data_IF_848235456630
#
_entry.id   IF_848235456630
#
_cell.length_a   1.000
_cell.length_b   1.000
_cell.length_c   1.000
_cell.angle_alpha   90.00
_cell.angle_beta   90.00
_cell.angle_gamma   90.00
#
_symmetry.space_group_name_H-M   'P 1'
#
loop_
_entity.id
_entity.type
_entity.pdbx_description
1 polymer ?
#
# COMPACT_ATOMS: atom_id res chain seq x y z
N UNK A 1 -22.24 2.20 51.26
CA UNK A 1 -21.21 1.64 50.63
C UNK A 1 -21.61 1.09 49.56
N UNK A 2 -21.50 1.75 48.72
CA UNK A 2 -21.70 1.10 47.10
C UNK A 2 -20.33 0.67 46.50
N UNK A 3 -20.09 -0.64 46.32
CA UNK A 3 -18.54 -0.84 45.97
C UNK A 3 -19.41 -0.77 44.32
N UNK A 4 -18.02 -0.45 43.46
CA UNK A 4 -17.87 0.20 42.14
C UNK A 4 -16.80 -1.51 41.76
N UNK A 5 -17.35 -2.27 40.90
CA UNK A 5 -17.39 -3.07 40.22
C UNK A 5 -16.76 -3.00 38.78
N UNK A 6 -14.96 -2.79 38.62
CA UNK A 6 -14.62 -2.68 37.86
C UNK A 6 -14.64 -3.57 36.62
N UNK A 7 -15.30 -3.77 35.88
CA UNK A 7 -15.23 -4.20 34.52
C UNK A 7 -13.58 -4.56 33.99
N UNK A 8 -12.91 -5.12 34.20
CA UNK A 8 -11.83 -4.93 33.32
C UNK A 8 -12.01 -5.91 32.08
N UNK A 9 -12.16 -5.00 30.50
CA UNK A 9 -12.33 -5.86 29.47
C UNK A 9 -10.93 -6.85 29.37
N UNK A 10 -10.77 -7.77 29.42
CA UNK A 10 -9.90 -8.55 28.78
C UNK A 10 -9.81 -8.80 27.41
N UNK A 11 -9.59 -7.59 26.10
CA UNK A 11 -9.20 -7.98 25.36
C UNK A 11 -7.93 -9.51 24.80
N UNK A 12 -8.75 -10.53 24.67
CA UNK A 12 -8.26 -11.54 24.50
C UNK A 12 -7.12 -11.13 22.58
N UNK A 13 -6.19 -10.99 22.89
CA UNK A 13 -5.10 -10.98 21.50
C UNK A 13 -5.40 -12.57 21.23
N UNK A 14 -5.79 -12.50 20.10
CA UNK A 14 -5.51 -14.46 19.29
C UNK A 14 -4.49 -14.13 18.82
N UNK A 15 -3.27 -14.83 19.44
CA UNK A 15 -1.79 -14.83 18.50
C UNK A 15 -1.68 -16.45 17.81
N UNK A 16 -1.50 -16.47 16.53
CA UNK A 16 -1.21 -17.30 15.98
C UNK A 16 0.14 -17.94 15.11
N UNK A 17 0.82 -18.84 15.08
CA UNK A 17 2.23 -18.70 14.85
C UNK A 17 2.04 -19.97 12.98
N UNK A 18 2.47 -19.30 12.33
CA UNK A 18 2.67 -20.32 10.94
C UNK A 18 4.30 -20.31 11.47
N UNK A 19 4.56 -21.14 11.01
CA UNK A 19 6.16 -21.73 11.33
C UNK A 19 7.22 -20.78 10.83
N UNK A 20 7.73 -20.48 12.19
CA UNK A 20 8.59 -19.58 12.57
C UNK A 20 8.13 -17.73 12.46
N UNK A 21 6.89 -17.81 12.15
CA UNK A 21 6.18 -16.31 12.20
C UNK A 21 4.88 -15.85 13.55
N UNK A 22 5.05 -15.30 14.31
CA UNK A 22 4.24 -15.15 14.99
C UNK A 22 3.16 -13.78 14.71
N UNK A 23 1.71 -13.89 14.84
CA UNK A 23 1.85 -13.11 14.54
C UNK A 23 0.05 -12.41 15.53
N UNK A 24 0.32 -11.37 15.55
CA UNK A 24 -0.55 -10.53 16.45
C UNK A 24 -1.77 -9.97 15.82
N UNK A 25 -3.02 -10.59 15.99
CA UNK A 25 -4.17 -10.46 14.91
C UNK A 25 -4.88 -8.88 15.71
N UNK A 26 -5.96 -8.66 15.00
CA UNK A 26 -7.24 -8.04 15.29
C UNK A 26 -6.71 -6.55 16.64
N UNK A 27 -5.04 -5.84 16.26
CA UNK A 27 -4.60 -4.94 16.58
C UNK A 27 -5.54 -3.39 16.21
N UNK A 28 -6.46 -2.82 17.49
CA UNK A 28 -7.11 -1.90 17.39
C UNK A 28 -6.55 -0.63 16.56
N UNK A 29 -5.76 0.17 15.77
CA UNK A 29 -5.19 1.25 15.84
C UNK A 29 -5.86 2.65 15.43
N UNK A 30 -6.94 2.83 14.99
CA UNK A 30 -7.44 3.59 14.19
C UNK A 30 -9.15 3.61 14.61
N UNK A 31 -10.09 4.89 14.85
CA UNK A 31 -11.47 5.16 14.63
C UNK A 31 -11.84 5.98 13.60
N UNK A 32 -12.23 6.11 12.13
CA UNK A 32 -12.26 6.78 11.57
C UNK A 32 -13.43 6.91 10.63
N UNK A 33 -14.62 8.09 10.65
CA UNK A 33 -16.20 7.96 9.79
C UNK A 33 -16.70 7.35 11.20
N UNK A 34 -16.57 6.73 12.03
CA UNK A 34 -17.31 5.99 12.65
C UNK A 34 -16.76 4.21 12.45
N UNK A 35 -16.20 3.35 11.79
CA UNK A 35 -15.57 2.53 11.24
C UNK A 35 -14.34 2.19 12.89
N UNK A 36 -14.15 1.20 12.76
CA UNK A 36 -13.61 0.60 13.56
C UNK A 36 -12.37 -0.20 12.93
N UNK A 37 -11.13 0.50 12.71
CA UNK A 37 -9.86 -0.01 12.31
C UNK A 37 -9.00 -1.15 12.56
N UNK A 38 -8.09 -2.10 12.39
CA UNK A 38 -7.50 -3.31 12.44
C UNK A 38 -6.27 -2.97 11.83
N UNK A 39 -5.46 -3.48 12.55
CA UNK A 39 -3.79 -4.38 11.95
C UNK A 39 -3.45 -5.75 12.02
N UNK A 40 -2.87 -6.38 11.26
CA UNK A 40 -2.44 -7.34 11.94
C UNK A 40 -0.50 -7.58 12.41
N UNK A 41 0.12 -7.50 12.92
CA UNK A 41 1.56 -7.60 13.22
C UNK A 41 2.20 -8.85 13.04
N UNK A 42 3.05 -9.60 12.04
CA UNK A 42 3.80 -10.45 11.71
C UNK A 42 5.29 -10.35 12.00
N UNK A 43 5.59 -11.46 12.73
CA UNK A 43 7.34 -11.07 13.03
C UNK A 43 7.60 -12.23 13.15
N UNK A 44 8.92 -12.39 12.67
CA UNK A 44 9.86 -13.83 12.73
C UNK A 44 10.08 -13.78 14.27
N UNK A 45 9.95 -15.40 14.60
CA UNK A 45 10.69 -15.89 16.00
C UNK A 45 11.91 -15.83 16.37
N UNK A 46 12.26 -16.09 15.11
CA UNK A 46 13.98 -17.23 14.61
C UNK A 46 15.04 -15.85 13.68
N UNK A 47 14.46 -14.73 13.24
CA UNK A 47 14.97 -13.82 12.50
C UNK A 47 14.82 -12.36 12.75
N UNK A 48 16.40 -12.21 13.30
CA UNK A 48 16.90 -10.95 14.04
C UNK A 48 16.10 -9.51 13.24
N UNK A 49 15.18 -8.79 13.88
CA UNK A 49 14.88 -7.39 13.09
C UNK A 49 16.09 -6.57 13.54
N UNK A 50 16.18 -5.83 12.23
CA UNK A 50 17.23 -4.66 12.49
C UNK A 50 16.17 -3.05 12.15
N UNK A 51 14.43 -3.32 13.00
CA UNK A 51 13.60 -2.12 13.15
C UNK A 51 12.93 -1.85 11.41
N UNK A 52 12.89 -2.89 10.68
CA UNK A 52 12.52 -2.26 9.37
C UNK A 52 11.31 -3.21 9.72
N UNK A 53 10.48 -2.05 9.31
CA UNK A 53 8.48 -1.58 9.73
C UNK A 53 7.92 -2.07 7.87
N UNK A 54 7.41 -2.88 7.61
CA UNK A 54 6.48 -3.20 6.16
C UNK A 54 5.16 -2.86 6.10
N UNK A 55 4.09 -1.89 6.11
CA UNK A 55 2.72 -1.50 6.36
C UNK A 55 2.56 -2.20 4.75
N UNK A 56 1.60 -2.75 4.96
CA UNK A 56 1.26 -4.01 4.09
C UNK A 56 -0.66 -3.31 3.87
N UNK A 57 -1.32 -2.94 2.24
CA UNK A 57 -1.97 -2.78 2.28
C UNK A 57 -2.82 -3.20 0.48
N UNK A 58 -3.78 -4.36 1.40
CA UNK A 58 -4.50 -4.90 0.32
C UNK A 58 -5.64 -4.45 -0.89
N UNK A 59 -5.52 -5.11 -1.85
CA UNK A 59 -5.99 -4.75 -2.88
C UNK A 59 -7.70 -4.97 -3.14
N UNK A 60 -8.58 -4.68 -4.21
CA UNK A 60 -10.05 -5.05 -4.07
C UNK A 60 -10.55 -3.58 -4.77
N UNK A 61 -9.90 -3.09 -5.28
CA UNK A 61 -10.85 -1.76 -5.98
C UNK A 61 -11.71 -0.65 -4.84
N UNK A 62 -10.99 -0.67 -3.62
CA UNK A 62 -11.54 -0.47 -2.88
C UNK A 62 -13.11 -0.64 -2.11
N UNK A 63 -13.66 -1.53 -3.08
CA UNK A 63 -15.02 -2.92 -2.75
C UNK A 63 -14.84 -3.84 -1.96
N UNK A 64 -13.95 -4.57 -1.68
CA UNK A 64 -13.63 -5.26 -0.87
C UNK A 64 -12.10 -6.06 -0.89
N UNK A 65 -11.98 -6.91 -0.20
CA UNK A 65 -10.74 -7.81 0.30
C UNK A 65 -10.09 -7.52 1.96
N UNK A 66 -9.43 -8.15 1.88
CA UNK A 66 -9.11 -8.17 3.59
C UNK A 66 -7.64 -8.49 3.53
N UNK A 67 -7.06 -8.08 4.97
CA UNK A 67 -5.79 -8.06 5.43
C UNK A 67 -5.58 -9.73 5.67
N UNK A 68 -6.55 -10.27 6.02
CA UNK A 68 -6.65 -11.71 5.94
C UNK A 68 -6.47 -12.68 4.62
N UNK A 69 -6.49 -12.12 3.61
CA UNK A 69 -7.11 -13.08 2.40
C UNK A 69 -5.79 -13.83 2.06
N UNK A 70 -6.14 -15.02 1.63
CA UNK A 70 -5.23 -15.43 2.17
C UNK A 70 -3.33 -15.37 1.10
N UNK A 71 -3.62 -14.69 0.02
CA UNK A 71 -2.75 -14.15 -0.60
C UNK A 71 -1.59 -13.01 0.03
N UNK A 72 -2.50 -12.08 0.92
CA UNK A 72 -2.03 -11.42 1.61
C UNK A 72 -1.08 -11.99 2.48
N UNK A 73 -1.59 -13.00 3.64
CA UNK A 73 -1.11 -13.55 4.80
C UNK A 73 0.32 -14.14 4.26
N UNK A 74 0.32 -15.23 3.12
CA UNK A 74 1.44 -15.49 2.79
C UNK A 74 2.75 -14.71 2.43
N UNK A 75 2.49 -13.37 1.59
CA UNK A 75 3.18 -12.62 1.47
C UNK A 75 3.22 -12.09 2.66
N UNK A 76 2.63 -11.28 3.76
CA UNK A 76 3.03 -10.96 4.93
C UNK A 76 4.09 -11.69 5.51
N UNK A 77 3.99 -13.45 5.81
CA UNK A 77 4.75 -14.05 6.37
C UNK A 77 5.98 -13.71 5.95
N UNK A 78 6.07 -13.96 4.84
CA UNK A 78 7.17 -14.18 3.46
C UNK A 78 8.26 -13.17 3.96
N UNK A 79 7.26 -11.99 4.03
CA UNK A 79 8.10 -10.43 4.16
C UNK A 79 8.64 -10.53 5.73
N UNK A 80 8.33 -11.22 6.81
CA UNK A 80 8.16 -11.23 8.50
C UNK A 80 9.23 -12.01 8.30
N UNK A 81 9.69 -13.36 7.57
CA UNK A 81 10.40 -14.69 7.59
C UNK A 81 11.84 -13.48 7.27
N UNK A 82 12.10 -13.04 6.41
CA UNK A 82 13.10 -11.93 6.45
C UNK A 82 13.58 -11.09 7.47
N UNK A 83 13.25 -11.25 8.78
CA UNK A 83 13.24 -10.13 9.46
C UNK A 83 12.66 -8.75 9.88
N UNK A 84 11.75 -8.75 9.17
CA UNK A 84 10.56 -8.07 8.89
C UNK A 84 9.12 -7.52 9.75
N UNK A 85 8.82 -6.54 10.81
CA UNK A 85 8.01 -6.08 11.48
C UNK A 85 7.04 -5.96 10.11
N UNK A 86 6.23 -7.05 9.65
CA UNK A 86 4.97 -6.87 8.93
C UNK A 86 3.53 -6.13 9.53
N UNK A 87 3.08 -5.02 8.99
CA UNK A 87 1.80 -4.85 9.54
C UNK A 87 0.85 -4.50 8.46
N UNK A 88 -0.29 -5.65 8.65
CA UNK A 88 -1.25 -5.86 7.09
C UNK A 88 -2.03 -5.01 7.90
N UNK A 89 -2.63 -4.19 7.26
CA UNK A 89 -3.95 -2.98 7.70
C UNK A 89 -5.31 -3.14 7.07
N UNK A 90 -6.45 -3.17 7.86
CA UNK A 90 -7.39 -2.68 7.38
C UNK A 90 -7.59 -1.28 7.27
N UNK A 91 -8.44 -0.96 5.49
CA UNK A 91 -8.89 0.33 5.79
C UNK A 91 -10.12 0.81 5.02
N UNK A 92 -10.76 1.82 5.20
CA UNK A 92 -11.56 1.84 4.76
C UNK A 92 -12.21 1.63 3.49
N UNK A 93 -13.28 0.70 2.66
CA UNK A 93 -13.65 0.67 1.48
C UNK A 93 -14.90 1.98 1.10
N UNK A 94 -14.11 2.92 0.75
CA UNK A 94 -15.08 3.80 -0.20
C UNK A 94 -16.04 3.05 -1.39
N UNK A 95 -15.41 2.76 -2.21
CA UNK A 95 -16.31 2.04 -3.07
C UNK A 95 -17.47 1.51 -2.97
N UNK A 96 -17.29 1.05 -1.47
CA UNK A 96 -18.71 -0.21 -1.12
C UNK A 96 -20.14 0.12 -1.06
N UNK A 97 -20.83 -0.35 -2.27
CA UNK A 97 -22.27 0.37 -1.91
C UNK A 97 -21.91 1.17 -2.88
N UNK A 98 -21.14 1.62 -3.77
CA UNK A 98 -21.36 2.60 -5.09
C UNK A 98 -21.70 2.22 -6.17
N UNK A 99 -23.02 2.37 -6.10
CA UNK A 99 -23.58 1.71 -7.66
C UNK A 99 -23.59 2.58 -9.47
N UNK A 100 -22.46 3.90 -8.95
CA UNK A 100 -22.25 4.76 -10.71
C UNK A 100 -21.12 5.51 -10.21
N UNK A 101 -20.27 4.86 -11.04
CA UNK A 101 -18.62 5.03 -11.28
C UNK A 101 -18.45 5.72 -12.88
N UNK A 102 -18.44 6.84 -13.17
CA UNK A 102 -18.60 7.35 -14.60
C UNK A 102 -17.46 8.11 -15.26
N UNK A 103 -16.93 8.16 -16.44
CA UNK A 103 -15.90 9.11 -16.34
C UNK A 103 -15.98 10.82 -16.27
N UNK A 104 -17.26 11.24 -15.95
CA UNK A 104 -17.57 12.65 -15.35
C UNK A 104 -17.86 12.40 -14.13
N UNK A 105 -18.26 11.18 -13.50
CA UNK A 105 -18.27 11.06 -11.79
C UNK A 105 -17.18 10.43 -11.21
N UNK A 106 -15.78 11.50 -11.21
CA UNK A 106 -14.62 10.74 -10.23
C UNK A 106 -14.71 10.96 -8.63
N UNK A 107 -15.80 11.70 -8.17
CA UNK A 107 -15.61 11.66 -6.85
C UNK A 107 -15.86 10.62 -5.95
N UNK A 108 -16.46 9.86 -6.37
CA UNK A 108 -16.56 8.34 -5.58
C UNK A 108 -15.25 8.15 -5.17
N UNK A 109 -14.40 7.56 -6.31
CA UNK A 109 -13.08 7.08 -6.47
C UNK A 109 -12.16 8.20 -5.66
N UNK A 110 -12.27 9.20 -5.79
CA UNK A 110 -11.64 10.34 -5.51
C UNK A 110 -11.91 10.39 -3.42
N UNK A 111 -12.88 10.26 -3.15
CA UNK A 111 -13.44 10.34 -2.03
C UNK A 111 -12.62 9.25 -1.36
N UNK A 112 -12.62 7.87 -2.53
CA UNK A 112 -12.19 6.31 -1.52
C UNK A 112 -10.95 6.11 -1.33
N UNK A 113 -9.76 6.77 -2.49
CA UNK A 113 -8.61 7.35 -2.25
C UNK A 113 -8.37 7.91 -1.22
N UNK A 114 -8.84 9.04 -1.12
CA UNK A 114 -8.75 9.81 0.05
C UNK A 114 -8.63 9.27 1.80
N UNK A 115 -10.02 8.45 1.72
CA UNK A 115 -10.17 7.90 3.17
C UNK A 115 -9.66 6.75 3.18
N UNK A 116 -8.51 6.19 2.45
CA UNK A 116 -7.56 5.09 2.60
C UNK A 116 -6.11 5.41 2.64
N UNK A 117 -5.83 6.87 2.33
CA UNK A 117 -4.63 7.57 2.44
C UNK A 117 -4.79 7.78 4.07
N UNK A 118 -6.27 8.59 4.28
CA UNK A 118 -6.61 8.93 6.01
C UNK A 118 -5.79 7.42 6.47
N UNK A 119 -6.00 6.57 6.52
CA UNK A 119 -6.46 5.27 6.98
C UNK A 119 -4.55 4.52 7.06
N UNK A 120 -3.87 4.73 5.99
CA UNK A 120 -2.74 4.41 6.46
C UNK A 120 -1.65 5.65 6.59
N UNK A 121 -2.16 6.75 6.83
CA UNK A 121 -1.55 7.91 7.75
C UNK A 121 -1.72 7.51 9.16
N UNK A 122 -2.89 6.89 9.54
CA UNK A 122 -3.17 6.88 10.69
C UNK A 122 -2.61 5.69 11.46
N UNK A 123 -2.61 4.70 9.99
CA UNK A 123 -1.95 2.94 10.76
C UNK A 123 -0.56 3.71 11.02
N UNK A 124 0.34 4.47 9.87
CA UNK A 124 1.75 4.84 10.08
C UNK A 124 2.04 5.73 11.75
N UNK A 125 0.83 6.26 11.67
CA UNK A 125 1.62 7.04 13.21
C UNK A 125 0.51 6.17 14.34
N UNK A 126 0.01 5.40 14.19
CA UNK A 126 -0.14 4.06 15.35
C UNK A 126 1.13 3.48 15.82
N UNK A 127 1.84 3.39 14.80
CA UNK A 127 3.03 2.13 14.46
C UNK A 127 4.53 2.99 14.84
N UNK A 128 4.56 4.13 14.77
CA UNK A 128 5.29 5.24 15.41
C UNK A 128 5.30 5.19 16.88
N UNK A 129 3.74 5.64 17.10
CA UNK A 129 4.00 5.54 18.79
C UNK A 129 3.77 4.08 19.15
N UNK A 130 3.86 3.01 18.93
CA UNK A 130 4.23 1.79 19.35
C UNK A 130 5.28 1.30 19.19
N UNK A 131 6.20 2.02 18.44
CA UNK A 131 7.64 1.66 17.43
C UNK A 131 7.96 0.82 18.47
N UNK A 132 8.50 0.96 20.04
CA UNK A 132 9.48 0.04 21.21
C UNK A 132 8.71 -0.74 21.33
N UNK A 133 7.35 -0.91 21.15
CA UNK A 133 6.46 -2.22 21.28
C UNK A 133 6.79 -3.49 20.31
N UNK A 134 6.63 -3.31 19.43
CA UNK A 134 6.78 -3.96 17.89
C UNK A 134 8.35 -3.93 17.28
N UNK A 135 9.32 -2.98 18.12
CA UNK A 135 10.95 -3.36 17.62
C UNK A 135 10.50 -2.43 16.13
N UNK A 136 10.61 -1.42 15.93
CA UNK A 136 10.27 -0.53 14.87
C UNK A 136 11.40 0.39 15.13
N UNK A 137 12.19 0.92 13.92
CA UNK A 137 12.58 2.29 13.58
C UNK A 137 11.39 3.14 12.65
N UNK A 138 11.31 3.99 13.38
CA UNK A 138 10.71 5.15 12.68
C UNK A 138 11.09 5.70 10.80
N UNK A 139 12.83 5.45 10.80
CA UNK A 139 13.17 6.35 9.92
C UNK A 139 13.09 4.67 8.63
N UNK A 140 12.71 3.80 9.08
CA UNK A 140 12.81 2.52 8.62
C UNK A 140 11.47 1.96 7.86
N UNK A 141 10.30 3.07 8.10
CA UNK A 141 9.08 2.27 7.63
C UNK A 141 8.98 2.21 6.45
N UNK A 142 8.72 1.33 5.77
CA UNK A 142 8.02 1.12 3.98
C UNK A 142 6.76 0.79 3.91
N UNK A 143 5.85 1.60 3.03
CA UNK A 143 4.62 0.87 2.48
C UNK A 143 4.66 -0.40 1.25
N UNK A 144 3.35 -0.69 1.30
CA UNK A 144 3.32 -1.88 0.16
C UNK A 144 2.25 -2.40 -0.15
N UNK A 145 1.58 -2.14 -1.41
CA UNK A 145 0.51 -2.29 -1.76
C UNK A 145 0.13 -3.30 -3.03
N UNK A 146 -1.40 -3.62 -2.79
CA UNK A 146 -1.56 -4.13 -4.42
C UNK A 146 -2.88 -3.45 -4.88
N UNK A 147 -3.18 -2.81 -6.34
CA UNK A 147 -4.19 -2.59 -6.68
C UNK A 147 -4.40 -1.61 -6.15
N UNK A 148 -5.54 -1.39 -5.56
CA UNK A 148 -6.59 -0.27 -4.61
C UNK A 148 -5.53 0.22 -3.77
N UNK A 149 -4.51 -0.92 -2.75
CA UNK A 149 -3.87 -0.63 -1.86
C UNK A 149 -2.67 0.12 -2.45
N UNK A 150 -2.15 -0.14 -3.80
CA UNK A 150 -1.09 0.46 -4.26
C UNK A 150 -1.08 1.92 -4.85
N UNK A 151 -2.37 2.02 -4.95
CA UNK A 151 -3.08 3.19 -5.34
C UNK A 151 -3.46 3.87 -3.83
N UNK A 152 -3.49 3.63 -2.66
CA UNK A 152 -3.62 4.19 -1.55
C UNK A 152 -2.14 4.22 -0.66
N UNK A 153 -0.97 3.62 -0.60
CA UNK A 153 0.61 3.49 -0.83
C UNK A 153 0.97 5.18 -1.24
N UNK A 154 0.53 5.00 -3.06
CA UNK A 154 1.34 6.04 -3.67
C UNK A 154 0.90 7.19 -3.44
N UNK A 155 -0.73 7.65 -3.19
CA UNK A 155 -1.27 8.14 -3.42
C UNK A 155 -0.62 9.25 -1.32
N UNK A 156 -0.18 7.78 -0.33
CA UNK A 156 -0.48 8.59 0.90
C UNK A 156 1.27 9.42 0.72
N UNK A 157 2.12 8.23 -0.26
CA UNK A 157 3.18 9.09 0.11
C UNK A 157 3.33 10.91 -0.96
N UNK A 158 2.57 10.57 -1.95
CA UNK A 158 1.95 12.07 -2.71
C UNK A 158 2.11 12.89 -1.31
N UNK A 159 0.53 13.04 -0.70
CA UNK A 159 -0.07 13.49 0.16
C UNK A 159 1.18 13.79 0.93
N UNK A 160 2.17 13.13 1.73
CA UNK A 160 3.27 13.47 2.84
C UNK A 160 4.09 14.12 2.03
N UNK A 161 4.61 13.72 0.69
CA UNK A 161 5.76 15.06 0.15
C UNK A 161 5.16 16.32 -0.04
N UNK A 162 3.62 16.48 -0.80
CA UNK A 162 3.38 18.04 -0.29
C UNK A 162 2.92 18.11 0.91
N UNK A 163 3.16 17.97 1.60
CA UNK A 163 2.42 18.57 3.16
C UNK A 163 1.04 18.71 3.39
N UNK A 164 0.12 17.83 3.15
CA UNK A 164 -1.29 18.33 2.43
C UNK A 164 -1.79 18.40 4.00
N UNK A 165 -3.35 18.53 4.47
CA UNK A 165 -3.61 18.74 5.11
C UNK A 165 -4.23 17.62 6.24
N UNK A 166 -4.39 16.79 4.90
CA UNK A 166 -4.11 14.65 5.52
C UNK A 166 -2.86 14.29 5.94
N UNK A 167 -2.24 14.39 5.25
CA UNK A 167 -0.49 13.99 5.68
C UNK A 167 -0.39 14.54 6.99
N UNK A 168 -0.18 16.30 7.21
CA UNK A 168 0.14 16.61 8.25
C UNK A 168 -0.93 16.54 9.74
N UNK A 169 -2.28 16.27 9.46
CA UNK A 169 -2.84 15.69 10.86
C UNK A 169 -2.19 14.59 11.45
N UNK A 170 -1.57 13.50 10.59
CA UNK A 170 -1.03 12.41 11.17
C UNK A 170 0.43 11.82 11.06
N UNK A 171 0.69 12.38 10.02
CA UNK A 171 1.95 12.06 10.15
C UNK A 171 3.48 13.35 10.72
N UNK A 172 4.20 13.06 11.43
CA UNK A 172 5.18 13.71 12.22
C UNK A 172 5.99 14.80 11.13
N UNK A 173 6.74 16.12 11.39
CA UNK A 173 7.00 16.88 10.64
C UNK A 173 8.59 16.28 10.27
N UNK A 174 8.59 16.04 8.53
CA UNK A 174 9.95 15.41 8.27
C UNK A 174 10.43 14.56 8.21
N UNK A 175 8.58 13.44 8.72
CA UNK A 175 8.53 12.39 8.22
C UNK A 175 8.87 12.04 6.42
N UNK A 176 9.27 10.62 6.41
CA UNK A 176 9.30 10.63 5.11
C UNK A 176 9.48 8.54 5.18
N UNK A 177 8.79 8.39 4.17
CA UNK A 177 8.79 6.65 3.69
C UNK A 177 9.95 6.50 3.52
N UNK A 178 10.74 5.07 4.03
CA UNK A 178 12.01 5.03 3.97
C UNK A 178 11.84 4.05 2.12
N UNK A 179 11.00 3.31 1.65
CA UNK A 179 10.30 3.13 0.61
C UNK A 179 8.70 2.94 0.41
N UNK A 180 8.43 2.56 -0.86
CA UNK A 180 7.18 2.42 -1.34
C UNK A 180 7.23 1.15 -2.08
N UNK A 181 6.48 0.79 -2.38
CA UNK A 181 6.88 -0.71 -3.15
C UNK A 181 5.02 -1.08 -3.91
N UNK A 182 4.75 -0.72 -4.88
CA UNK A 182 3.57 -0.62 -5.50
C UNK A 182 2.89 -1.77 -6.84
N UNK A 183 2.19 -2.22 -6.44
CA UNK A 183 1.88 -3.58 -7.71
C UNK A 183 0.52 -3.00 -8.44
N UNK A 184 0.68 -2.80 -9.45
CA UNK A 184 -0.34 -2.00 -10.35
C UNK A 184 -0.86 -0.71 -9.43
N UNK A 185 -0.23 0.55 -9.04
CA UNK A 185 -0.54 1.68 -8.68
C UNK A 185 -0.76 2.51 -9.94
N UNK A 186 -1.21 3.55 -9.18
CA UNK A 186 -1.06 5.35 -9.45
C UNK A 186 -1.63 6.20 -8.81
N UNK A 187 -1.03 7.13 -8.67
CA UNK A 187 -1.65 8.64 -8.31
C UNK A 187 -2.97 9.49 -9.03
N UNK A 188 -3.62 9.49 -7.96
CA UNK A 188 -4.46 10.54 -8.35
C UNK A 188 -4.24 12.03 -8.05
N UNK A 189 -4.53 12.82 -8.91
CA UNK A 189 -3.90 14.37 -8.84
C UNK A 189 -5.06 15.39 -9.59
N UNK A 190 -5.40 16.32 -9.11
CA UNK A 190 -5.92 17.52 -8.95
C UNK A 190 -5.28 19.00 -9.97
N UNK A 191 -3.95 18.85 -9.89
CA UNK A 191 -3.24 19.59 -9.95
C UNK A 191 -2.54 19.35 -11.69
N UNK A 192 -3.28 18.59 -12.32
CA UNK A 192 -2.37 17.74 -13.55
C UNK A 192 -1.35 16.86 -13.18
N UNK A 193 -0.09 16.84 -13.81
CA UNK A 193 0.63 16.22 -13.66
C UNK A 193 1.10 16.24 -12.21
N UNK A 194 1.42 14.68 -11.29
CA UNK A 194 2.08 15.06 -10.23
C UNK A 194 2.93 15.56 -9.55
N UNK A 195 2.87 16.46 -9.21
CA UNK A 195 4.59 17.64 -8.53
C UNK A 195 4.58 17.10 -6.97
N UNK A 196 5.62 17.11 -6.36
CA UNK A 196 6.12 16.68 -5.87
C UNK A 196 7.27 17.75 -4.69
N UNK A 197 6.88 18.63 -3.80
CA UNK A 197 7.23 19.79 -3.14
C UNK A 197 8.23 18.97 -2.28
N UNK A 198 8.35 18.37 -1.70
CA UNK A 198 9.76 17.56 -1.17
C UNK A 198 9.86 15.94 -2.01
N UNK A 199 11.22 15.38 -2.12
CA UNK A 199 11.18 14.26 -2.76
C UNK A 199 10.53 12.96 -2.25
N UNK A 200 9.99 12.52 -3.35
CA UNK A 200 8.55 11.31 -2.98
C UNK A 200 10.17 10.00 -2.11
N UNK A 201 9.28 9.24 -1.52
CA UNK A 201 10.03 8.00 -0.99
C UNK A 201 10.64 7.33 -2.29
N UNK A 202 11.80 6.52 -2.14
CA UNK A 202 12.41 5.85 -2.95
C UNK A 202 11.48 4.58 -3.55
N UNK A 203 10.80 4.40 -5.01
CA UNK A 203 9.42 3.59 -5.53
C UNK A 203 10.33 2.52 -6.00
N UNK A 204 9.11 1.37 -5.86
CA UNK A 204 9.68 0.56 -6.55
C UNK A 204 8.42 -0.03 -6.96
N UNK A 205 8.22 -0.23 -8.64
CA UNK A 205 6.98 -0.24 -9.35
C UNK A 205 7.02 -1.19 -9.83
N UNK A 206 5.99 -2.14 -10.19
CA UNK A 206 5.32 -3.05 -10.73
C UNK A 206 4.33 -3.26 -11.44
N UNK A 207 4.36 -3.40 -12.97
CA UNK A 207 3.18 -3.22 -13.61
C UNK A 207 2.94 -3.34 -15.24
N UNK A 208 1.84 -4.11 -15.11
CA UNK A 208 1.32 -4.57 -16.97
C UNK A 208 1.31 -3.50 -17.22
N UNK A 209 2.26 -3.62 -18.78
CA UNK A 209 1.87 -2.23 -19.98
C UNK A 209 0.22 -2.72 -20.35
N UNK A 210 -0.41 -3.50 -20.19
CA UNK A 210 -1.69 -3.30 -20.96
C UNK A 210 -2.43 -3.42 -19.78
N UNK A 211 -2.30 -2.83 -18.80
CA UNK A 211 -3.12 -3.23 -17.86
C UNK A 211 -4.40 -1.95 -17.81
N UNK A 212 -5.95 -2.23 -18.31
CA UNK A 212 -6.99 -1.58 -18.22
C UNK A 212 -7.76 -1.26 -16.62
N UNK A 213 -7.30 -1.74 -15.46
CA UNK A 213 -8.37 -1.92 -14.56
C UNK A 213 -7.50 -0.84 -13.65
N UNK A 214 -6.08 -0.78 -13.42
CA UNK A 214 -5.37 0.23 -13.04
C UNK A 214 -4.64 0.75 -13.92
N UNK A 215 -5.10 2.04 -14.97
CA UNK A 215 -4.15 2.45 -15.76
C UNK A 215 -2.47 2.78 -15.72
N UNK A 216 -1.95 2.14 -16.75
CA UNK A 216 -0.46 2.00 -16.88
C UNK A 216 0.12 3.09 -17.12
N UNK A 217 -0.58 3.90 -17.85
CA UNK A 217 0.31 5.43 -18.65
C UNK A 217 -0.83 6.57 -17.37
N UNK A 218 -1.08 6.71 -18.21
CA UNK A 218 -2.46 8.04 -17.38
C UNK A 218 -3.75 8.31 -18.50
N UNK A 219 -4.68 8.71 -17.28
CA UNK A 219 -6.36 9.07 -17.75
C UNK A 219 -6.17 10.63 -17.41
N UNK A 220 -6.41 11.82 -18.34
CA UNK A 220 -6.53 13.03 -17.48
C UNK A 220 -7.35 14.06 -18.40
N UNK A 221 -8.11 14.57 -17.95
CA UNK A 221 -9.28 15.22 -18.06
C UNK A 221 -8.82 16.83 -17.50
N UNK A 222 -8.44 17.96 -18.32
CA UNK A 222 -7.85 19.08 -17.49
C UNK A 222 -6.89 18.90 -16.33
N UNK A 223 -7.22 19.70 -15.02
CA UNK A 223 -6.44 19.36 -14.42
C UNK A 223 -6.06 17.93 -13.75
N UNK A 224 -8.08 17.64 -13.67
CA UNK A 224 -7.90 15.47 -13.09
C UNK A 224 -7.37 14.78 -13.84
N UNK A 225 -6.61 13.66 -13.09
CA UNK A 225 -6.50 12.71 -13.41
C UNK A 225 -5.79 10.99 -12.87
N UNK A 226 -5.80 10.35 -13.40
CA UNK A 226 -5.20 9.19 -12.92
C UNK A 226 -3.64 8.82 -13.01
N UNK A 227 -2.94 8.79 -12.60
CA UNK A 227 -1.15 9.02 -13.29
C UNK A 227 -0.42 7.41 -12.73
N UNK A 228 -0.74 6.65 -13.62
CA UNK A 228 -0.09 5.07 -13.18
C UNK A 228 1.67 4.95 -13.08
N UNK A 229 1.81 3.68 -13.15
CA UNK A 229 3.37 3.34 -12.99
C UNK A 229 4.31 4.68 -14.16
N UNK A 230 3.98 4.23 -15.54
CA UNK A 230 4.37 4.84 -16.51
C UNK A 230 4.53 6.43 -16.52
N UNK A 231 3.60 7.28 -16.23
CA UNK A 231 3.88 7.80 -16.02
C UNK A 231 4.64 8.77 -15.00
N UNK A 232 4.66 8.28 -13.80
CA UNK A 232 5.23 8.46 -12.26
C UNK A 232 6.71 8.28 -12.83
N UNK A 233 7.00 7.19 -13.43
CA UNK A 233 8.42 6.47 -13.51
C UNK A 233 9.19 7.96 -14.20
N UNK A 234 8.36 8.43 -15.40
CA UNK A 234 8.88 9.50 -16.46
C UNK A 234 9.05 10.70 -15.68
N UNK A 235 7.99 10.44 -14.39
CA UNK A 235 8.28 11.81 -13.52
C UNK A 235 9.73 11.89 -12.51
N UNK A 236 9.74 10.77 -12.20
CA UNK A 236 10.73 10.43 -11.07
C UNK A 236 12.08 10.61 -12.28
N UNK A 237 12.26 9.98 -13.21
CA UNK A 237 13.92 10.17 -14.26
C UNK A 237 13.81 11.23 -14.19
N UNK A 238 12.50 12.20 -14.30
CA UNK A 238 13.12 14.11 -14.80
C UNK A 238 13.43 14.31 -13.63
N UNK A 239 12.84 14.59 -12.47
CA UNK A 239 13.27 15.39 -11.62
C UNK A 239 14.87 14.56 -10.50
N UNK A 240 15.39 13.43 -11.10
CA UNK A 240 16.25 12.72 -10.91
C UNK A 240 15.61 11.85 -9.18
N UNK A 241 13.90 11.72 -8.87
CA UNK A 241 13.94 10.77 -7.47
C UNK A 241 14.63 9.59 -7.70
N UNK A 242 14.62 8.63 -6.43
CA UNK A 242 15.11 7.48 -6.86
C UNK A 242 13.78 6.69 -7.05
N UNK A 243 13.97 5.41 -8.08
CA UNK A 243 13.18 4.44 -8.30
C UNK A 243 13.39 3.26 -8.86
N UNK A 244 12.71 2.19 -9.12
CA UNK A 244 12.85 0.99 -9.73
C UNK A 244 11.18 0.88 -10.21
N UNK A 245 11.08 0.23 -11.45
CA UNK A 245 10.31 -0.31 -12.24
C UNK A 245 10.74 -1.51 -13.09
N UNK A 246 9.83 -2.44 -12.84
CA UNK A 246 9.21 -4.11 -13.41
C UNK A 246 8.17 -3.89 -14.57
N UNK A 247 8.39 -3.67 -15.85
CA UNK A 247 7.14 -3.22 -16.76
C UNK A 247 7.11 -4.76 -16.99
N UNK A 248 5.82 -5.38 -17.20
CA UNK A 248 5.82 -6.67 -17.52
C UNK A 248 4.99 -6.33 -18.98
N UNK A 249 5.49 -6.44 -19.79
CA UNK A 249 5.17 -6.63 -21.29
C UNK A 249 4.18 -7.56 -21.71
N UNK A 250 2.78 -6.66 -22.25
CA UNK A 250 1.44 -7.90 -22.94
C UNK A 250 0.99 -8.20 -21.57
N UNK A 251 0.80 -8.09 -20.28
CA UNK A 251 0.50 -8.17 -19.32
C UNK A 251 -0.69 -7.14 -18.89
N UNK A 252 -1.71 -7.32 -18.13
CA UNK A 252 -2.53 -6.61 -17.39
C UNK A 252 -2.59 -6.69 -15.58
N UNK A 253 -3.91 -6.91 -15.33
CA UNK A 253 -4.42 -6.37 -13.81
C UNK A 253 -3.60 -7.77 -12.94
N UNK A 254 -3.15 -8.92 -13.79
CA UNK A 254 -2.47 -9.48 -13.01
C UNK A 254 -1.28 -9.29 -11.96
N UNK A 255 -0.53 -8.32 -12.62
CA UNK A 255 0.72 -8.14 -12.00
C UNK A 255 0.47 -6.99 -10.39
N UNK A 256 -1.07 -6.84 -10.35
CA UNK A 256 -1.29 -6.60 -8.93
C UNK A 256 -0.78 -7.62 -7.20
N UNK A 257 -0.87 -8.72 -7.90
CA UNK A 257 -0.64 -10.05 -6.92
C UNK A 257 0.58 -10.88 -7.61
N UNK A 258 0.57 -11.03 -8.72
CA UNK A 258 1.96 -12.03 -8.81
C UNK A 258 3.49 -11.51 -8.47
N UNK A 259 3.64 -10.24 -8.42
CA UNK A 259 5.03 -10.12 -7.70
C UNK A 259 5.08 -10.82 -6.27
N UNK A 260 4.09 -10.63 -5.46
CA UNK A 260 3.78 -10.95 -4.13
C UNK A 260 4.26 -12.33 -3.90
N UNK A 261 4.34 -13.38 -5.04
CA UNK A 261 4.69 -14.89 -5.11
C UNK A 261 5.86 -14.52 -5.77
N UNK A 262 6.29 -14.16 -6.38
CA UNK A 262 7.57 -14.07 -7.51
C UNK A 262 8.88 -13.51 -6.99
N UNK A 263 8.29 -12.14 -6.81
CA UNK A 263 9.65 -11.29 -6.85
C UNK A 263 9.51 -10.49 -5.46
N UNK A 264 9.40 -11.21 -4.45
CA UNK A 264 9.90 -11.53 -2.88
C UNK A 264 11.08 -11.07 -2.37
N UNK A 265 12.04 -11.86 -2.99
CA UNK A 265 13.30 -11.48 -2.71
C UNK A 265 14.26 -10.50 -3.12
N UNK A 266 13.64 -9.91 -4.31
CA UNK A 266 14.18 -8.44 -5.19
C UNK A 266 13.00 -7.41 -4.44
N UNK A 267 12.28 -7.33 -4.14
CA UNK A 267 10.98 -6.63 -2.86
C UNK A 267 12.22 -6.53 -1.52
N UNK A 268 12.68 -7.86 -0.87
CA UNK A 268 13.45 -7.34 0.25
C UNK A 268 14.49 -7.13 -0.05
N UNK A 269 15.58 -7.47 -1.24
CA UNK A 269 16.51 -6.52 -1.25
C UNK A 269 16.20 -4.65 -1.20
N UNK A 270 15.27 -4.76 -2.19
CA UNK A 270 14.93 -3.48 -2.17
C UNK A 270 14.92 -2.36 -0.48
N UNK A 271 13.84 -3.39 0.04
CA UNK A 271 13.95 -2.76 1.60
C UNK A 271 14.68 -2.88 1.82
N UNK A 272 16.19 -3.43 1.85
CA UNK A 272 17.09 -3.82 2.43
C UNK A 272 18.00 -2.75 2.32
N UNK A 273 18.36 -2.09 0.93
CA UNK A 273 18.69 -1.06 0.38
C UNK A 273 17.86 -0.08 -0.87
N UNK A 274 16.94 0.47 -0.20
CA UNK A 274 16.27 1.40 -1.15
C UNK A 274 16.85 2.21 -2.21
N UNK A 275 17.93 3.12 -1.42
CA UNK A 275 18.74 3.81 -2.17
C UNK A 275 20.32 3.73 -2.96
N UNK A 276 20.59 2.36 -2.66
CA UNK A 276 21.65 2.09 -3.57
C UNK A 276 22.12 2.19 -4.86
N UNK A 277 20.77 2.14 -5.59
CA UNK A 277 20.93 2.56 -6.68
C UNK A 277 19.48 3.07 -7.55
N UNK A 278 20.28 4.29 -7.81
CA UNK A 278 19.51 5.24 -8.22
C UNK A 278 17.86 5.30 -8.74
N UNK A 279 18.09 4.25 -9.91
CA UNK A 279 16.88 4.04 -10.98
C UNK A 279 17.22 2.71 -11.57
N UNK A 280 16.31 2.16 -11.54
CA UNK A 280 16.06 1.17 -12.36
C UNK A 280 14.84 0.90 -13.01
N UNK A 281 14.98 1.09 -14.42
CA UNK A 281 14.29 0.48 -15.51
C UNK A 281 13.97 -0.62 -16.29
N UNK A 282 13.28 -1.74 -15.76
CA UNK A 282 13.34 -3.57 -16.89
C UNK A 282 12.13 -3.42 -17.55
N UNK A 283 12.33 -3.64 -18.53
CA UNK A 283 11.13 -4.59 -19.23
C UNK A 283 11.31 -5.96 -18.75
N UNK A 284 10.04 -7.01 -18.51
CA UNK A 284 10.25 -8.33 -18.16
C UNK A 284 9.22 -8.69 -19.45
N UNK A 285 9.43 -9.40 -19.93
CA UNK A 285 9.13 -10.44 -21.01
C UNK A 285 9.45 -11.56 -20.68
N UNK A 286 8.64 -12.23 -19.52
CA UNK A 286 8.28 -13.54 -18.81
C UNK A 286 6.83 -14.13 -18.98
N UNK A 287 7.20 -15.13 -20.06
CA UNK A 287 5.48 -16.42 -20.56
C UNK A 287 5.10 -17.07 -19.43
N UNK A 288 5.87 -17.35 -18.58
CA UNK A 288 5.71 -18.06 -17.27
C UNK A 288 4.48 -17.33 -16.32
N UNK A 289 4.37 -16.44 -15.76
CA UNK A 289 3.07 -15.69 -15.01
C UNK A 289 1.82 -16.54 -15.83
N UNK A 290 1.49 -16.85 -15.18
CA UNK A 290 -0.17 -17.59 -15.31
C UNK A 290 -1.12 -16.17 -15.44
N UNK A 291 -1.27 -15.84 -16.86
CA UNK A 291 -2.94 -15.24 -17.26
C UNK A 291 -4.26 -15.40 -16.16
N UNK A 292 -4.76 -14.27 -16.05
CA UNK A 292 -6.04 -14.52 -15.06
C UNK A 292 -7.10 -13.31 -15.81
N UNK A 293 -8.59 -13.91 -15.35
CA UNK A 293 -9.52 -12.65 -15.97
C UNK A 293 -8.91 -11.62 -15.80
N UNK A 294 -8.69 -11.79 -14.05
CA UNK A 294 -8.45 -9.77 -13.89
C UNK A 294 -7.16 -8.86 -14.22
N UNK A 295 -6.21 -10.55 -15.36
CA UNK A 295 -5.58 -9.10 -16.37
C UNK A 295 -6.16 -8.27 -17.40
N UNK A 296 -7.54 -8.34 -17.88
CA UNK A 296 -8.44 -8.26 -18.96
C UNK A 296 -9.35 -7.42 -18.40
N UNK A 297 -9.65 -7.13 -17.32
CA UNK A 297 -10.55 -6.40 -16.38
C UNK A 297 -10.54 -5.22 -16.30
N UNK A 298 -11.60 -4.30 -16.77
CA UNK A 298 -12.01 -2.89 -17.01
C UNK A 298 -12.59 -2.38 -15.95
N UNK A 299 -12.19 -1.44 -15.30
CA UNK A 299 -13.24 -0.47 -13.95
C UNK A 299 -14.59 -0.65 -13.95
N UNK A 300 -15.20 -0.80 -15.29
CA UNK A 300 -16.73 -0.81 -15.86
C UNK A 300 -16.85 -3.05 -14.91
N UNK A 301 -15.90 -3.63 -15.12
CA UNK A 301 -16.24 -4.67 -14.63
C UNK A 301 -16.54 -4.93 -13.38
N UNK A 302 -15.71 -3.88 -12.18
CA UNK A 302 -15.41 -3.96 -10.31
C UNK A 302 -16.89 -2.94 -10.38
N UNK A 303 -17.45 -1.98 -10.95
CA UNK A 303 -18.13 -0.97 -10.69
C UNK A 303 -19.68 -0.62 -11.37
N UNK A 304 -19.91 -1.67 -12.08
CA UNK A 304 -21.08 -2.34 -13.14
C UNK A 304 -21.96 -3.21 -11.88
N UNK A 305 -23.07 -2.66 -11.30
CA UNK A 305 -24.03 -3.30 -10.56
C UNK A 305 -25.68 -3.65 -11.73
#
# INVERSE_FOLDING_TARGET
MRQLIAFSFFISLTSSTFAGVKVDKEIFYAENGGQKLYLDIYRSDTAQTDGRCLIFVFGGGFIHGSKSDSLNVVFCTKMAERGMTVAAIDYRLGMKGVSKVGKLNTKPIDNAIHIAAEDLCAATRFLIDNKGKYGINDKKIFTCGSSAGAITVLQTDYERANRTELAAAYLPEGFSYAGVISFAGAVFSHEGNPDYKTAPAPTFFFHGTDDKLVVYNKIKFFNLGLFGTNALAKRFKKFGYTYRVYRFTGYGHEIASSPMVRDVDEIAAFIKNPGVIKSIDCTINDTRIPRSKIGSAKPDDLYKK
#
